data_IF_659652868647
#
_entry.id   IF_659652868647
#
_cell.length_a   1.000
_cell.length_b   1.000
_cell.length_c   1.000
_cell.angle_alpha   90.00
_cell.angle_beta   90.00
_cell.angle_gamma   90.00
#
_symmetry.space_group_name_H-M   'P 1'
#
loop_
_entity.id
_entity.type
_entity.pdbx_description
1 polymer ?
#
# COMPACT_ATOMS: atom_id res chain seq x y z
N UNK A 1 -15.34 14.58 0.56
CA UNK A 1 -14.86 14.72 -0.80
C UNK A 1 -16.05 15.07 -2.04
N UNK A 2 -16.77 14.00 -2.15
CA UNK A 2 -17.82 14.03 -3.14
C UNK A 2 -18.94 15.20 -3.17
N UNK A 3 -19.13 15.31 -2.19
CA UNK A 3 -19.86 16.84 -2.19
C UNK A 3 -19.58 17.92 -2.23
N UNK A 4 -18.19 18.02 -2.36
CA UNK A 4 -17.52 19.20 -2.74
C UNK A 4 -17.38 19.60 -4.50
N UNK A 5 -16.86 18.39 -4.59
CA UNK A 5 -16.56 18.17 -6.15
C UNK A 5 -18.38 18.21 -6.65
N UNK A 6 -19.45 18.00 -5.93
CA UNK A 6 -20.67 18.05 -6.88
C UNK A 6 -21.39 19.71 -6.29
N UNK A 7 -21.08 20.11 -5.63
CA UNK A 7 -20.82 21.56 -5.18
C UNK A 7 -20.05 22.61 -6.25
N UNK A 8 -18.82 21.88 -6.53
CA UNK A 8 -18.06 22.71 -7.86
C UNK A 8 -18.46 22.81 -8.94
N UNK A 9 -18.71 21.35 -9.36
CA UNK A 9 -19.36 20.99 -10.45
C UNK A 9 -20.96 21.69 -10.90
N UNK A 10 -21.55 21.48 -9.91
CA UNK A 10 -23.07 22.33 -10.39
C UNK A 10 -23.20 23.97 -10.21
N UNK A 11 -22.03 24.70 -9.67
CA UNK A 11 -22.09 25.53 -9.66
C UNK A 11 -21.13 25.87 -11.30
N UNK A 12 -19.64 25.55 -11.66
CA UNK A 12 -19.51 25.37 -12.43
C UNK A 12 -20.52 25.20 -13.70
N UNK A 13 -21.31 24.56 -13.98
CA UNK A 13 -22.12 24.65 -14.97
C UNK A 13 -23.06 25.66 -15.07
N UNK A 14 -23.67 26.00 -13.74
CA UNK A 14 -24.48 27.49 -14.18
C UNK A 14 -23.59 28.50 -14.58
N UNK A 15 -22.62 28.71 -14.31
CA UNK A 15 -21.46 29.58 -14.48
C UNK A 15 -21.40 29.90 -16.28
N UNK A 16 -21.22 28.60 -16.35
CA UNK A 16 -20.81 28.49 -18.01
C UNK A 16 -22.47 28.45 -19.08
N UNK A 17 -23.26 28.29 -18.25
CA UNK A 17 -25.08 28.24 -19.07
C UNK A 17 -25.23 30.25 -19.14
N UNK A 18 -24.41 30.58 -18.06
CA UNK A 18 -24.47 32.25 -17.70
C UNK A 18 -23.49 32.91 -19.29
N UNK A 19 -22.70 31.86 -20.00
CA UNK A 19 -21.83 32.80 -20.77
C UNK A 19 -20.17 32.94 -20.40
N UNK A 20 -19.81 32.54 -19.41
CA UNK A 20 -18.57 32.66 -18.93
C UNK A 20 -17.34 31.90 -19.61
N UNK A 21 -16.65 31.73 -19.80
CA UNK A 21 -15.23 31.04 -20.53
C UNK A 21 -15.25 29.79 -19.73
N UNK A 22 -15.18 28.61 -19.81
CA UNK A 22 -15.09 27.30 -18.99
C UNK A 22 -13.62 27.44 -18.78
N UNK A 23 -12.70 27.63 -19.34
CA UNK A 23 -11.20 27.95 -19.18
C UNK A 23 -11.22 28.89 -17.81
N UNK A 24 -11.51 30.06 -18.34
CA UNK A 24 -11.10 31.01 -16.75
C UNK A 24 -11.49 30.72 -15.57
N UNK A 25 -13.28 30.06 -15.66
CA UNK A 25 -13.50 29.24 -14.27
C UNK A 25 -12.86 28.23 -13.80
N UNK A 26 -11.95 27.34 -14.67
CA UNK A 26 -11.24 26.28 -13.56
C UNK A 26 -9.77 27.21 -13.60
N UNK A 27 -9.47 28.29 -14.62
CA UNK A 27 -7.99 29.03 -13.96
C UNK A 27 -8.57 29.61 -12.45
N UNK A 28 -9.84 29.82 -12.46
CA UNK A 28 -10.24 30.30 -11.15
C UNK A 28 -10.00 29.97 -9.94
N UNK A 29 -10.95 28.75 -10.06
CA UNK A 29 -10.86 27.81 -8.96
C UNK A 29 -9.57 27.01 -8.94
N UNK A 30 -8.90 26.70 -9.75
CA UNK A 30 -7.39 26.00 -9.25
C UNK A 30 -6.67 27.22 -8.34
N UNK A 31 -6.16 28.44 -8.71
CA UNK A 31 -6.34 29.77 -8.00
C UNK A 31 -6.39 29.86 -6.65
N UNK A 32 -8.10 29.64 -6.33
CA UNK A 32 -8.43 29.30 -5.15
C UNK A 32 -8.08 28.31 -4.04
N UNK A 33 -7.55 26.88 -4.73
CA UNK A 33 -7.52 26.15 -3.81
C UNK A 33 -5.96 26.18 -3.65
N UNK A 34 -5.01 26.57 -4.53
CA UNK A 34 -3.91 27.25 -3.88
C UNK A 34 -3.81 27.69 -2.73
N UNK A 35 -4.93 28.84 -3.00
CA UNK A 35 -4.12 30.10 -2.06
C UNK A 35 -5.33 29.28 -0.18
N UNK A 36 -6.31 28.43 -0.48
CA UNK A 36 -7.15 27.58 0.42
C UNK A 36 -6.08 27.03 1.35
N UNK A 37 -4.98 25.95 0.24
CA UNK A 37 -3.99 24.96 0.92
C UNK A 37 -3.34 25.66 1.56
N UNK A 38 -2.60 26.95 0.81
CA UNK A 38 -1.40 27.86 1.90
C UNK A 38 -2.30 27.96 3.12
N UNK A 39 -3.53 28.81 3.35
CA UNK A 39 -4.08 28.60 4.26
C UNK A 39 -4.34 28.10 5.65
N UNK A 40 -4.71 26.79 5.07
CA UNK A 40 -5.45 26.00 5.56
C UNK A 40 -3.92 25.22 5.97
N UNK A 41 -2.65 25.10 5.44
CA UNK A 41 -1.18 24.83 6.28
C UNK A 41 -0.68 26.03 7.05
N UNK A 42 -1.25 26.95 6.94
CA UNK A 42 -1.01 28.10 7.76
C UNK A 42 -1.76 27.70 9.41
N UNK A 43 -3.01 27.36 9.64
CA UNK A 43 -3.74 26.88 10.30
C UNK A 43 -3.71 26.19 10.88
N UNK A 44 -2.67 25.12 10.68
CA UNK A 44 -2.38 23.56 10.93
C UNK A 44 -2.03 23.64 12.27
N UNK A 45 -2.32 22.81 12.69
CA UNK A 45 -1.95 22.81 14.50
C UNK A 45 -1.03 21.14 14.76
N UNK A 46 0.02 21.31 14.80
CA UNK A 46 0.88 20.02 15.18
C UNK A 46 0.03 19.35 16.16
N UNK A 47 -0.25 17.69 15.95
CA UNK A 47 -0.89 16.86 17.10
C UNK A 47 0.41 16.77 17.29
N UNK A 48 1.34 16.43 18.43
CA UNK A 48 2.73 16.09 19.35
C UNK A 48 2.05 15.37 20.38
N UNK A 49 0.59 15.25 20.96
CA UNK A 49 0.51 14.85 22.08
C UNK A 49 -0.24 13.54 21.99
N UNK A 50 0.07 12.35 22.70
CA UNK A 50 -0.81 11.06 22.67
C UNK A 50 -2.30 11.15 23.04
N UNK A 51 -2.88 12.30 23.58
CA UNK A 51 -4.28 12.59 24.06
C UNK A 51 -4.14 13.44 22.73
N UNK A 52 -4.12 14.08 21.91
CA UNK A 52 -4.27 14.61 20.47
C UNK A 52 -4.81 13.88 19.61
N UNK A 53 -3.81 12.61 19.26
CA UNK A 53 -4.21 11.47 18.62
C UNK A 53 -5.12 10.53 19.31
N UNK A 54 -5.29 10.63 20.16
CA UNK A 54 -6.26 9.59 20.76
C UNK A 54 -7.83 10.41 20.22
N UNK A 55 -8.13 11.96 20.65
CA UNK A 55 -9.18 12.67 20.07
C UNK A 55 -9.55 12.74 18.48
N UNK A 56 -8.40 12.30 17.82
CA UNK A 56 -8.55 12.44 16.02
C UNK A 56 -8.87 10.78 15.81
N UNK A 57 -8.28 9.73 16.33
CA UNK A 57 -8.93 8.51 16.53
C UNK A 57 -10.27 8.13 16.82
N UNK A 58 -11.23 8.75 17.96
CA UNK A 58 -11.87 8.56 18.53
C UNK A 58 -12.76 9.94 17.16
N UNK A 59 -13.06 10.37 17.08
CA UNK A 59 -13.48 11.44 15.84
C UNK A 59 -13.73 10.78 14.81
N UNK A 60 -12.66 9.96 14.23
CA UNK A 60 -12.18 9.03 13.09
C UNK A 60 -13.40 7.94 12.90
N UNK A 61 -13.05 7.12 14.38
CA UNK A 61 -14.04 5.93 14.51
C UNK A 61 -15.77 6.12 14.87
N UNK A 62 -16.04 7.16 14.81
CA UNK A 62 -17.55 7.45 14.74
C UNK A 62 -17.84 8.02 16.48
N UNK A 63 -16.69 8.75 16.65
CA UNK A 63 -16.76 9.06 18.42
C UNK A 63 -16.68 7.50 19.05
N UNK A 64 -15.93 6.60 18.90
CA UNK A 64 -15.74 5.77 19.68
C UNK A 64 -14.76 6.27 20.63
N UNK A 65 -14.25 6.30 21.89
CA UNK A 65 -13.35 6.29 22.98
C UNK A 65 -12.49 5.19 22.67
N UNK A 66 -13.16 3.89 22.35
CA UNK A 66 -12.29 2.63 23.06
C UNK A 66 -11.11 2.70 21.79
N UNK A 67 -12.20 2.63 20.43
CA UNK A 67 -11.27 2.55 19.36
C UNK A 67 -9.60 3.88 19.31
N UNK A 68 -10.11 4.85 19.83
CA UNK A 68 -9.35 6.01 19.74
C UNK A 68 -8.07 5.87 20.88
N UNK A 69 -8.57 4.75 22.05
CA UNK A 69 -6.93 5.12 23.30
C UNK A 69 -6.60 3.80 22.67
N UNK A 70 -7.31 2.84 21.73
CA UNK A 70 -6.18 1.55 21.42
C UNK A 70 -5.16 1.50 20.21
N UNK A 71 -5.56 3.09 19.74
CA UNK A 71 -4.63 3.25 18.35
C UNK A 71 -3.86 4.53 19.11
N UNK A 72 -4.18 5.04 20.15
CA UNK A 72 -2.97 5.85 20.76
C UNK A 72 -1.67 4.99 21.71
N UNK A 73 -2.36 3.97 22.52
CA UNK A 73 -1.59 3.02 22.86
C UNK A 73 -0.37 2.29 22.18
N UNK A 74 -1.36 1.93 20.64
CA UNK A 74 -0.36 1.50 19.81
C UNK A 74 0.68 2.40 19.14
N UNK A 75 0.40 3.82 19.17
CA UNK A 75 1.36 4.35 18.70
C UNK A 75 2.38 4.70 19.56
N UNK A 76 1.96 4.78 20.78
CA UNK A 76 3.20 4.50 22.12
C UNK A 76 4.34 3.77 22.02
N UNK A 77 3.57 2.75 21.51
CA UNK A 77 4.45 0.85 21.28
C UNK A 77 5.72 1.41 19.80
N UNK A 78 4.84 1.37 18.89
CA UNK A 78 5.51 1.44 17.77
C UNK A 78 6.45 2.71 17.44
N UNK A 79 5.92 3.57 17.92
CA UNK A 79 6.17 5.31 17.66
C UNK A 79 5.78 5.89 16.48
N UNK A 80 5.71 7.47 16.00
CA UNK A 80 5.09 7.83 15.26
C UNK A 80 5.63 7.35 13.59
N UNK A 81 6.11 6.52 13.68
CA UNK A 81 6.86 6.09 12.24
C UNK A 81 6.54 4.87 12.04
N UNK A 82 6.32 4.36 12.82
CA UNK A 82 4.97 2.73 12.83
C UNK A 82 4.59 2.43 12.24
N UNK A 83 4.41 0.85 11.68
CA UNK A 83 3.42 0.18 10.60
C UNK A 83 2.34 0.16 11.43
N UNK A 84 0.80 -0.39 11.17
CA UNK A 84 -0.15 -0.90 12.48
C UNK A 84 -0.99 -1.70 11.30
N UNK A 85 -0.94 -2.66 11.51
CA UNK A 85 -1.97 -3.36 11.25
C UNK A 85 -3.36 -3.73 11.97
N UNK A 86 -4.37 -3.95 11.06
CA UNK A 86 -5.57 -4.11 11.68
C UNK A 86 -5.45 -6.03 11.08
N UNK A 87 -6.02 -6.73 12.05
CA UNK A 87 -6.53 -8.45 11.46
C UNK A 87 -7.31 -8.22 12.59
N UNK A 88 -8.39 -9.04 11.81
CA UNK A 88 -9.63 -10.09 12.36
C UNK A 88 -9.96 -10.72 13.64
N UNK A 89 -9.54 -10.14 14.92
CA UNK A 89 -9.45 -10.83 15.46
C UNK A 89 -10.23 -12.30 16.31
N UNK A 90 -10.41 -12.88 16.40
CA UNK A 90 -11.23 -14.56 16.87
C UNK A 90 -11.75 -14.31 18.11
N UNK A 91 -11.25 -12.79 19.34
CA UNK A 91 -12.30 -12.65 20.62
C UNK A 91 -13.18 -11.77 20.27
N UNK A 92 -13.68 -11.28 21.60
CA UNK A 92 -14.57 -10.44 21.92
C UNK A 92 -14.34 -8.72 22.49
N UNK A 93 -12.70 -9.32 22.69
CA UNK A 93 -12.07 -8.25 23.26
C UNK A 93 -10.96 -7.46 21.90
N UNK A 94 -10.59 -6.54 22.25
CA UNK A 94 -9.22 -5.92 21.13
C UNK A 94 -8.02 -6.12 22.28
N UNK A 95 -7.47 -6.88 21.52
CA UNK A 95 -5.83 -7.32 21.27
C UNK A 95 -5.05 -6.63 21.03
N UNK A 96 -3.82 -6.12 21.41
CA UNK A 96 -2.68 -5.21 20.70
C UNK A 96 -1.42 -6.07 20.80
N UNK A 97 -1.04 -6.23 19.87
CA UNK A 97 0.82 -7.15 19.92
C UNK A 97 1.62 -6.46 19.02
N UNK A 98 2.86 -6.29 19.55
CA UNK A 98 3.69 -5.93 18.83
C UNK A 98 4.23 -7.18 17.94
N UNK A 99 4.64 -7.57 16.86
CA UNK A 99 4.82 -8.31 16.11
C UNK A 99 6.15 -8.00 15.06
N UNK A 100 7.32 -8.45 15.23
CA UNK A 100 8.48 -8.19 14.39
C UNK A 100 8.27 -8.74 13.00
N UNK A 101 8.01 -7.30 12.48
CA UNK A 101 7.65 -7.49 11.03
C UNK A 101 8.81 -6.87 9.99
N UNK A 102 8.48 -6.67 8.57
CA UNK A 102 9.06 -5.71 7.62
C UNK A 102 8.55 -5.60 6.68
N UNK A 103 8.24 -4.16 6.53
CA UNK A 103 7.86 -3.57 5.08
C UNK A 103 8.56 -2.71 4.20
N UNK A 104 8.53 -3.33 3.03
CA UNK A 104 8.98 -2.66 1.67
C UNK A 104 8.30 -2.07 1.06
N UNK A 105 8.38 -1.08 0.46
CA UNK A 105 7.85 -0.02 -0.23
C UNK A 105 7.14 -0.98 -1.74
N UNK A 106 7.61 -2.10 -2.08
CA UNK A 106 7.37 -2.45 -3.58
C UNK A 106 6.17 -3.44 -3.40
N UNK A 107 5.49 -2.99 -4.31
CA UNK A 107 3.91 -3.68 -4.74
C UNK A 107 4.23 -4.89 -5.73
N UNK A 108 3.21 -5.65 -5.82
CA UNK A 108 3.15 -6.60 -6.82
C UNK A 108 3.50 -6.59 -7.51
N UNK A 109 3.69 -7.90 -9.04
CA UNK A 109 4.16 -7.31 -10.00
C UNK A 109 2.90 -7.19 -11.33
N UNK A 110 1.71 -7.62 -10.53
CA UNK A 110 0.69 -8.19 -11.56
C UNK A 110 -0.81 -7.73 -10.62
N UNK A 111 -1.68 -7.28 -10.92
CA UNK A 111 -2.71 -6.91 -10.11
C UNK A 111 -3.60 -8.26 -9.98
N UNK A 112 -3.19 -9.64 -10.77
CA UNK A 112 -3.87 -10.53 -10.31
C UNK A 112 -3.21 -11.43 -9.21
N UNK A 113 -2.65 -11.18 -8.37
CA UNK A 113 -2.36 -11.62 -7.08
C UNK A 113 -3.36 -11.54 -6.01
N UNK A 114 -4.11 -10.26 -6.48
CA UNK A 114 -5.06 -9.81 -5.49
C UNK A 114 -6.10 -10.50 -4.69
N UNK A 115 -5.83 -10.95 -3.50
CA UNK A 115 -6.73 -12.02 -3.30
C UNK A 115 -8.12 -11.26 -2.82
N UNK A 116 -8.05 -10.28 -2.39
CA UNK A 116 -9.22 -9.29 -1.75
C UNK A 116 -9.26 -8.10 -2.49
N UNK A 117 -10.52 -8.25 -3.54
CA UNK A 117 -10.53 -7.14 -4.37
C UNK A 117 -10.81 -5.83 -3.62
N UNK A 118 -11.76 -5.89 -2.01
CA UNK A 118 -12.32 -4.63 -1.60
C UNK A 118 -10.81 -3.95 -1.36
N UNK A 119 -9.92 -4.37 -0.72
CA UNK A 119 -8.86 -3.86 -0.09
C UNK A 119 -7.56 -3.13 -1.11
N UNK A 120 -7.96 -4.19 -2.22
CA UNK A 120 -7.01 -4.12 -3.33
C UNK A 120 -5.73 -5.00 -2.87
N UNK A 121 -5.45 -6.09 -1.59
CA UNK A 121 -4.70 -6.58 -0.90
C UNK A 121 -4.06 -7.59 -1.35
N UNK A 122 -2.63 -8.63 -1.15
CA UNK A 122 -2.39 -9.74 -1.10
C UNK A 122 -2.07 -10.23 0.47
N UNK A 123 -3.15 -10.98 0.58
CA UNK A 123 -2.98 -11.97 1.81
C UNK A 123 -2.76 -13.34 1.82
N UNK A 124 -1.61 -13.64 2.31
CA UNK A 124 -1.34 -14.81 2.23
C UNK A 124 -0.78 -15.39 3.69
N UNK A 125 -1.31 -16.89 4.41
CA UNK A 125 -0.90 -17.22 5.36
C UNK A 125 0.19 -18.23 5.29
N UNK A 126 1.27 -18.82 6.00
CA UNK A 126 2.72 -19.22 6.09
C UNK A 126 3.25 -19.38 4.33
N UNK A 127 3.23 -17.94 4.16
CA UNK A 127 3.49 -17.96 2.47
C UNK A 127 5.64 -18.71 2.92
N UNK A 128 5.68 -19.30 1.90
CA UNK A 128 7.46 -19.22 1.42
C UNK A 128 7.62 -17.85 0.72
N UNK A 129 9.07 -17.25 1.23
CA UNK A 129 9.54 -16.81 0.73
C UNK A 129 10.54 -16.63 -0.27
N UNK A 130 10.75 -16.57 -1.76
CA UNK A 130 11.68 -16.88 -2.33
C UNK A 130 12.95 -15.32 -2.82
N UNK A 131 13.66 -15.18 -2.26
CA UNK A 131 14.63 -14.25 -2.25
C UNK A 131 15.65 -14.56 -3.56
N UNK A 132 15.43 -13.65 -4.86
CA UNK A 132 16.51 -14.17 -5.48
C UNK A 132 16.89 -12.77 -6.50
N UNK A 133 18.43 -12.71 -6.42
CA UNK A 133 19.33 -11.68 -6.73
C UNK A 133 19.47 -11.39 -8.32
N UNK A 134 18.58 -12.44 -8.98
CA UNK A 134 18.33 -12.17 -10.24
C UNK A 134 17.54 -11.79 -11.14
N UNK A 135 17.29 -11.45 -12.06
CA UNK A 135 15.73 -11.41 -13.06
C UNK A 135 15.64 -12.56 -13.10
N UNK A 136 14.27 -12.94 -13.00
CA UNK A 136 14.17 -14.11 -13.08
C UNK A 136 13.12 -14.19 -15.18
N UNK A 137 14.28 -14.88 -15.60
CA UNK A 137 13.45 -14.58 -17.53
C UNK A 137 13.14 -15.32 -18.19
N UNK A 138 13.58 -17.12 -17.25
CA UNK A 138 12.90 -18.37 -17.81
C UNK A 138 12.77 -19.19 -17.02
N UNK A 139 11.63 -19.48 -17.48
CA UNK A 139 10.49 -20.33 -16.39
C UNK A 139 11.02 -21.68 -16.12
N UNK A 140 12.00 -21.83 -16.44
CA UNK A 140 12.72 -23.54 -16.14
C UNK A 140 13.36 -23.10 -15.04
N UNK A 141 14.01 -21.94 -14.26
CA UNK A 141 14.60 -21.76 -13.06
C UNK A 141 13.61 -21.93 -12.32
N UNK A 142 12.52 -21.01 -12.54
CA UNK A 142 10.89 -20.75 -11.50
C UNK A 142 10.57 -22.02 -10.95
N UNK A 143 10.33 -23.26 -12.29
CA UNK A 143 9.83 -24.60 -12.33
C UNK A 143 10.74 -25.35 -11.46
N UNK A 144 12.29 -25.62 -11.52
CA UNK A 144 12.88 -25.92 -10.69
C UNK A 144 12.62 -26.09 -9.07
N UNK A 145 12.60 -24.89 -8.64
CA UNK A 145 12.54 -23.96 -7.07
C UNK A 145 10.87 -24.54 -6.64
N UNK A 146 10.02 -24.59 -8.00
CA UNK A 146 8.28 -24.89 -7.32
C UNK A 146 8.72 -26.44 -7.67
N UNK A 147 9.67 -27.11 -7.91
CA UNK A 147 9.93 -28.72 -8.11
C UNK A 147 10.37 -29.36 -6.18
N UNK A 148 11.49 -28.62 -6.55
CA UNK A 148 11.48 -28.59 -4.84
C UNK A 148 10.21 -28.58 -3.52
N UNK A 149 9.51 -28.31 -3.85
CA UNK A 149 8.26 -28.00 -3.00
C UNK A 149 7.01 -28.39 -3.63
N UNK A 150 6.89 -29.78 -3.42
CA UNK A 150 5.55 -30.65 -3.71
C UNK A 150 4.21 -30.23 -3.80
N UNK A 151 4.37 -29.50 -2.22
CA UNK A 151 3.37 -28.84 -1.56
C UNK A 151 2.82 -27.75 -2.21
N UNK A 152 3.84 -26.91 -3.10
CA UNK A 152 3.57 -25.60 -3.51
C UNK A 152 2.63 -26.01 -4.80
N UNK A 153 2.96 -27.48 -5.43
CA UNK A 153 2.50 -27.37 -7.18
C UNK A 153 1.02 -26.81 -7.00
N UNK A 154 0.10 -27.55 -6.72
CA UNK A 154 -1.61 -27.39 -5.96
C UNK A 154 -1.84 -26.20 -6.62
N UNK A 155 -1.30 -24.97 -6.02
CA UNK A 155 -1.50 -23.29 -6.14
C UNK A 155 -1.14 -22.38 -7.20
N UNK A 156 -0.49 -23.19 -7.84
CA UNK A 156 0.47 -22.55 -8.82
C UNK A 156 0.12 -22.97 -10.81
N UNK A 157 -0.89 -23.86 -10.63
CA UNK A 157 -1.48 -24.22 -11.72
C UNK A 157 -2.44 -23.19 -12.31
N UNK A 158 -2.71 -22.44 -11.32
CA UNK A 158 -3.67 -21.64 -11.96
C UNK A 158 -2.90 -20.45 -12.78
N UNK A 159 -1.88 -20.08 -12.85
CA UNK A 159 -0.92 -18.84 -12.96
C UNK A 159 -0.56 -19.17 -14.51
N UNK A 160 -0.18 -20.17 -15.27
CA UNK A 160 0.38 -20.67 -16.20
C UNK A 160 -0.23 -20.79 -17.69
N UNK A 161 -1.66 -20.05 -17.42
CA UNK A 161 -2.62 -19.93 -18.86
C UNK A 161 -1.84 -18.61 -19.70
N UNK A 162 -1.41 -17.67 -19.63
CA UNK A 162 -1.82 -16.44 -20.21
C UNK A 162 -0.21 -15.78 -20.19
N UNK A 163 0.75 -16.15 -20.70
CA UNK A 163 1.91 -15.67 -21.71
C UNK A 163 3.06 -16.65 -22.47
N UNK A 164 2.71 -16.93 -23.73
CA UNK A 164 3.02 -17.08 -24.68
C UNK A 164 4.62 -15.20 -25.13
N UNK A 165 5.65 -15.28 -25.81
CA UNK A 165 6.18 -14.94 -26.37
C UNK A 165 7.07 -13.84 -25.52
N UNK A 166 8.25 -13.42 -25.26
CA UNK A 166 9.30 -13.17 -26.38
C UNK A 166 9.62 -11.89 -26.41
N UNK A 167 10.85 -11.25 -26.27
CA UNK A 167 12.11 -11.16 -26.15
C UNK A 167 12.99 -9.94 -25.66
N UNK A 168 14.02 -10.13 -24.57
CA UNK A 168 15.37 -9.95 -24.59
C UNK A 168 15.93 -8.97 -25.81
N UNK A 169 16.50 -8.01 -25.21
CA UNK A 169 17.98 -8.36 -24.87
C UNK A 169 18.99 -6.90 -24.39
N UNK A 170 19.44 -6.75 -23.86
CA UNK A 170 21.07 -5.78 -23.59
C UNK A 170 20.99 -4.52 -22.69
N UNK A 171 21.65 -3.81 -21.61
CA UNK A 171 23.04 -4.24 -21.49
C UNK A 171 23.37 -3.94 -20.00
N UNK A 172 24.42 -5.68 -19.49
CA UNK A 172 25.50 -5.06 -19.02
C UNK A 172 25.79 -4.02 -17.73
N UNK A 173 26.52 -4.41 -16.62
CA UNK A 173 27.28 -5.05 -16.39
C UNK A 173 27.75 -5.28 -14.68
N UNK A 174 27.50 -6.61 -14.44
CA UNK A 174 28.77 -7.04 -13.22
C UNK A 174 29.89 -6.71 -12.43
N UNK A 175 30.30 -6.71 -11.29
CA UNK A 175 30.42 -8.06 -10.72
C UNK A 175 30.33 -7.84 -9.08
N UNK A 176 30.01 -9.33 -8.37
CA UNK A 176 30.44 -9.52 -6.90
C UNK A 176 30.66 -10.74 -7.23
N UNK A 177 31.89 -11.77 -6.63
CA UNK A 177 32.56 -13.06 -7.43
C UNK A 177 32.22 -13.79 -5.95
N UNK A 178 32.19 -14.93 -6.50
CA UNK A 178 32.23 -16.05 -5.92
C UNK A 178 33.87 -16.74 -5.49
N UNK A 179 33.74 -17.57 -3.78
CA UNK A 179 34.54 -18.44 -4.03
C UNK A 179 34.50 -19.73 -3.06
N UNK A 180 34.30 -21.08 -3.64
CA UNK A 180 34.00 -22.08 -2.88
C UNK A 180 35.44 -23.06 -2.57
N UNK A 181 35.63 -23.30 -1.90
CA UNK A 181 36.80 -24.69 -1.80
C UNK A 181 36.65 -25.29 -0.78
N UNK A 182 36.14 -26.72 -0.39
CA UNK A 182 36.92 -27.87 -0.64
C UNK A 182 37.69 -28.48 0.12
N UNK A 183 37.03 -29.47 0.90
CA UNK A 183 38.05 -30.44 2.10
C UNK A 183 38.14 -31.59 1.54
N UNK A 184 39.34 -31.65 1.54
CA UNK A 184 39.84 -33.42 0.96
C UNK A 184 39.38 -34.35 2.08
N UNK A 185 39.60 -35.01 1.33
CA UNK A 185 39.95 -36.75 1.27
C UNK A 185 39.42 -37.68 0.65
#
# INVERSE_FOLDING_TARGET
ATVLAQAIVTEGLKAVAAGMNPMDLKRGIDKAVIAAVEELKALSVPCADTKAVAQVGTISANSDATVGNLIAEAMEKVGRDGVITVEDGTGLHDELDLVEGMQFDRGYLSPYFINKPETGAVELEDPFILLVDKKISNIRESCRCSKASPRLASRWYWSLKTSKAKLWRLWWSTPCAASSRLLRS
#
